data_IF_593784772709
#
_entry.id   IF_593784772709
#
_cell.length_a   1.000
_cell.length_b   1.000
_cell.length_c   1.000
_cell.angle_alpha   90.00
_cell.angle_beta   90.00
_cell.angle_gamma   90.00
#
_symmetry.space_group_name_H-M   'P 1'
#
loop_
_entity.id
_entity.type
_entity.pdbx_description
1 polymer ?
#
# COMPACT_ATOMS: atom_id res chain seq x y z
N UNK A 1 5.29 -13.06 -12.39
CA UNK A 1 5.49 -12.96 -10.90
C UNK A 1 6.65 -11.95 -10.26
N UNK A 2 6.21 -11.41 -9.39
CA UNK A 2 7.68 -10.05 -8.73
C UNK A 2 7.89 -11.44 -7.12
N UNK A 3 8.98 -11.21 -6.91
CA UNK A 3 10.05 -12.05 -6.50
C UNK A 3 9.49 -11.17 -4.62
N UNK A 4 10.02 -12.07 -3.82
CA UNK A 4 9.69 -11.74 -2.27
C UNK A 4 10.77 -10.17 -2.34
N UNK A 5 11.82 -9.96 -2.68
CA UNK A 5 12.80 -9.19 -2.41
C UNK A 5 12.66 -8.25 -3.28
N UNK A 6 11.37 -7.82 -4.09
CA UNK A 6 11.15 -6.62 -4.69
C UNK A 6 9.90 -5.68 -4.16
N UNK A 7 9.61 -6.55 -3.05
CA UNK A 7 8.76 -5.80 -2.04
C UNK A 7 9.53 -5.27 -0.37
N UNK A 8 9.55 -4.11 0.13
CA UNK A 8 10.43 -4.02 0.91
C UNK A 8 9.54 -3.25 2.16
N UNK A 9 8.92 -3.09 3.40
CA UNK A 9 8.60 -2.33 3.88
C UNK A 9 9.61 -1.82 4.67
N UNK A 10 10.06 -0.54 4.69
CA UNK A 10 10.51 0.35 5.51
C UNK A 10 10.40 1.58 6.43
N UNK A 11 10.60 1.20 7.94
CA UNK A 11 10.27 2.47 8.65
C UNK A 11 10.77 3.95 8.52
N UNK A 12 9.94 4.85 7.97
CA UNK A 12 10.58 5.79 7.23
C UNK A 12 10.43 7.43 8.21
N UNK A 13 9.38 6.98 9.27
CA UNK A 13 9.22 8.04 10.85
C UNK A 13 10.18 6.94 12.36
N UNK A 14 9.96 8.35 13.18
CA UNK A 14 10.04 8.39 14.41
C UNK A 14 11.59 7.06 15.27
N UNK A 15 11.91 7.55 16.08
CA UNK A 15 13.03 6.81 16.66
C UNK A 15 12.69 5.55 17.25
N UNK A 16 11.36 5.28 17.66
CA UNK A 16 10.61 4.36 18.19
C UNK A 16 10.02 3.09 17.56
N UNK A 17 9.85 3.59 16.35
CA UNK A 17 9.43 2.35 15.09
C UNK A 17 7.68 1.91 15.68
N UNK A 18 7.00 2.90 17.14
CA UNK A 18 5.68 2.67 17.63
C UNK A 18 4.79 2.62 16.14
N UNK A 19 3.53 2.55 16.65
CA UNK A 19 2.16 2.28 15.45
C UNK A 19 2.19 3.75 15.26
N UNK A 20 2.84 4.81 15.30
CA UNK A 20 2.70 6.13 14.98
C UNK A 20 3.64 6.46 14.08
N UNK A 21 4.79 5.58 13.81
CA UNK A 21 5.76 5.38 12.61
C UNK A 21 4.77 5.64 11.15
N UNK A 22 5.30 6.37 10.25
CA UNK A 22 5.22 6.06 8.61
C UNK A 22 6.23 5.59 8.62
N UNK A 23 5.82 3.98 7.00
CA UNK A 23 6.36 3.31 6.40
C UNK A 23 6.60 3.83 5.18
N UNK A 24 7.51 3.45 4.19
CA UNK A 24 7.79 3.52 3.09
C UNK A 24 7.90 2.04 2.25
N UNK A 25 6.90 1.48 1.22
CA UNK A 25 7.60 0.59 0.82
C UNK A 25 8.49 0.70 -0.43
N UNK A 26 9.66 0.36 -0.20
CA UNK A 26 10.46 0.03 -1.75
C UNK A 26 9.86 -1.25 -2.67
N UNK A 27 10.03 -0.98 -3.91
CA UNK A 27 9.47 -1.45 -4.86
C UNK A 27 10.21 -1.84 -6.16
N UNK A 28 10.98 -2.79 -5.91
CA UNK A 28 12.03 -2.42 -7.42
C UNK A 28 11.23 -3.42 -8.84
N UNK A 29 11.79 -2.81 -9.70
CA UNK A 29 11.37 -2.75 -11.01
C UNK A 29 10.24 -2.29 -11.18
N UNK A 30 8.87 -2.54 -12.09
CA UNK A 30 8.02 -1.64 -12.14
C UNK A 30 6.98 -2.60 -11.63
N UNK A 31 5.94 -2.15 -11.16
CA UNK A 31 4.65 -2.47 -10.31
C UNK A 31 3.53 -2.01 -10.99
N UNK A 32 2.65 -2.86 -11.11
CA UNK A 32 0.54 -1.54 -11.11
C UNK A 32 0.51 -2.00 -9.58
N UNK A 33 -0.71 -0.99 -9.41
CA UNK A 33 -1.46 -0.61 -8.69
C UNK A 33 -1.67 -2.61 -8.05
N UNK A 34 -2.56 -3.08 -9.25
CA UNK A 34 -2.78 -5.08 -8.86
C UNK A 34 -2.21 -5.54 -8.23
N UNK A 35 -0.70 -5.11 -8.77
CA UNK A 35 0.20 -6.64 -8.69
C UNK A 35 0.92 -6.43 -7.19
N UNK A 36 0.38 -4.98 -6.97
CA UNK A 36 0.86 -4.32 -5.31
C UNK A 36 -0.05 -4.88 -4.07
N UNK A 37 -1.56 -4.44 -4.86
CA UNK A 37 -2.28 -5.06 -3.72
C UNK A 37 -1.74 -6.26 -3.58
N UNK A 38 -2.22 -7.04 -4.45
CA UNK A 38 -2.17 -8.99 -4.62
C UNK A 38 -0.67 -8.85 -3.34
N UNK A 39 0.53 -8.13 -3.74
CA UNK A 39 1.65 -8.92 -3.19
C UNK A 39 1.06 -8.52 -1.44
N UNK A 40 0.64 -7.45 -1.21
CA UNK A 40 0.00 -7.02 0.39
C UNK A 40 -0.71 -7.87 0.84
N UNK A 41 -1.91 -8.28 -0.16
CA UNK A 41 -2.78 -9.33 0.45
C UNK A 41 -1.98 -10.49 0.91
N UNK A 42 -1.37 -10.91 0.14
CA UNK A 42 -0.68 -12.00 0.52
C UNK A 42 0.64 -12.13 1.11
N UNK A 43 1.36 -11.10 2.06
CA UNK A 43 2.23 -10.74 2.52
C UNK A 43 2.43 -10.06 3.79
N UNK A 44 1.49 -9.41 3.61
CA UNK A 44 1.22 -8.66 5.29
C UNK A 44 0.39 -8.87 6.31
N UNK A 45 0.64 -9.55 7.41
CA UNK A 45 0.80 -9.63 8.56
C UNK A 45 -0.45 -8.78 8.88
N UNK A 46 -0.75 -8.01 9.08
CA UNK A 46 -1.73 -6.87 9.31
C UNK A 46 -3.22 -7.80 9.55
N UNK A 47 -4.10 -7.21 10.27
CA UNK A 47 -5.50 -7.96 9.81
C UNK A 47 -6.07 -7.12 9.00
N UNK A 48 -5.57 -5.71 9.08
CA UNK A 48 -7.08 -4.94 8.87
C UNK A 48 -6.00 -3.80 8.03
N UNK A 49 -6.84 -3.33 7.40
CA UNK A 49 -6.12 -1.77 6.42
C UNK A 49 -6.74 -1.00 5.17
N UNK A 50 -6.60 -0.30 4.71
CA UNK A 50 -6.85 0.62 3.07
C UNK A 50 -5.88 0.98 2.06
N UNK A 51 -6.35 1.05 1.17
CA UNK A 51 -5.56 1.27 0.29
C UNK A 51 -6.23 2.36 0.00
N UNK A 52 -5.29 3.86 -0.04
CA UNK A 52 -5.28 4.66 -0.80
C UNK A 52 -5.05 5.38 -2.19
N UNK A 53 -5.50 5.27 -3.36
CA UNK A 53 -4.79 5.45 -4.39
C UNK A 53 -5.05 6.91 -5.12
N UNK A 54 -4.02 7.62 -5.72
CA UNK A 54 -3.90 8.48 -5.22
C UNK A 54 -3.05 9.21 -6.92
N UNK A 55 -3.14 10.22 -7.33
CA UNK A 55 -2.33 10.85 -8.87
C UNK A 55 -1.05 11.18 -7.59
N UNK A 56 0.17 11.22 -8.32
CA UNK A 56 0.90 11.77 -7.74
C UNK A 56 0.71 13.43 -7.48
N UNK A 57 1.36 13.94 -6.68
CA UNK A 57 1.37 15.33 -6.04
C UNK A 57 -0.29 15.54 -5.42
N UNK A 58 -1.18 14.90 -5.55
CA UNK A 58 -2.13 14.61 -4.92
C UNK A 58 -2.23 14.96 -2.99
N UNK A 59 -3.00 15.01 -2.33
CA UNK A 59 -2.75 14.92 -0.36
C UNK A 59 -3.39 13.49 -0.76
N UNK A 60 -2.89 13.21 0.35
CA UNK A 60 -3.48 11.95 0.83
C UNK A 60 -5.19 11.67 1.39
N UNK A 61 -5.42 13.16 1.35
CA UNK A 61 -6.98 13.10 1.78
C UNK A 61 -7.66 13.27 0.39
N UNK A 62 -6.97 13.35 -0.73
CA UNK A 62 -7.53 13.84 -2.30
C UNK A 62 -7.71 12.42 -2.78
N UNK A 63 -7.50 11.39 -2.08
CA UNK A 63 -7.19 10.47 -2.86
C UNK A 63 -8.38 9.64 -3.77
N UNK A 64 -8.32 9.40 -5.13
CA UNK A 64 -9.23 8.72 -6.07
C UNK A 64 -10.19 7.73 -5.29
N UNK A 65 -9.52 6.89 -4.46
CA UNK A 65 -10.32 5.47 -4.19
C UNK A 65 -9.38 5.22 -3.30
N UNK A 66 -10.34 4.60 -1.84
CA UNK A 66 -10.15 3.78 -1.11
C UNK A 66 -10.75 2.78 -0.96
N UNK A 67 -9.60 1.95 -0.68
CA UNK A 67 -10.15 0.39 -0.47
C UNK A 67 -9.80 -0.14 0.36
N UNK A 68 -10.71 -0.94 1.03
CA UNK A 68 -10.42 -1.52 2.12
C UNK A 68 -10.05 -3.69 2.29
N UNK A 69 -9.23 -3.87 2.88
CA UNK A 69 -8.80 -5.10 2.83
C UNK A 69 -8.86 -5.51 4.54
N UNK A 70 -9.32 -6.80 4.95
CA UNK A 70 -9.59 -7.73 6.13
C UNK A 70 -9.41 -8.99 6.10
N UNK A 71 -8.11 -9.88 6.49
CA UNK A 71 -7.68 -10.93 6.68
C UNK A 71 -7.12 -11.37 5.42
N UNK A 72 -6.58 -10.73 4.68
CA UNK A 72 -6.06 -10.68 3.43
C UNK A 72 -7.08 -10.56 2.16
N UNK A 73 -8.50 -10.66 2.20
CA UNK A 73 -9.15 -10.45 1.51
C UNK A 73 -9.62 -8.60 1.10
N UNK A 74 -9.80 -8.21 -0.12
CA UNK A 74 -10.63 -7.20 0.01
C UNK A 74 -12.22 -6.81 -0.33
N UNK A 75 -12.12 -6.09 0.34
CA UNK A 75 -14.04 -5.72 0.93
C UNK A 75 -14.61 -4.85 -0.59
N UNK A 76 -13.84 -4.61 -1.48
CA UNK A 76 -13.98 -3.85 -2.39
C UNK A 76 -13.28 -4.10 -3.89
N UNK A 77 -13.52 -4.17 -4.92
CA UNK A 77 -12.96 -4.04 -6.17
C UNK A 77 -11.99 -3.08 -6.62
N UNK A 78 -10.77 -3.67 -6.96
CA UNK A 78 -10.14 -1.95 -7.52
C UNK A 78 -10.75 -1.97 -8.49
N UNK A 79 -10.93 -0.95 -8.90
CA UNK A 79 -11.06 -0.25 -10.24
C UNK A 79 -10.23 -0.86 -11.21
N UNK A 80 -10.99 -0.83 -12.59
CA UNK A 80 -9.54 -1.63 -13.58
C UNK A 80 -8.76 -0.82 -14.28
N UNK A 81 -9.44 0.39 -14.38
CA UNK A 81 -8.71 1.36 -14.55
C UNK A 81 -7.47 1.66 -14.02
N UNK A 82 -7.65 1.94 -12.52
CA UNK A 82 -6.60 1.98 -11.48
C UNK A 82 -6.08 1.09 -11.43
N UNK A 83 -6.04 -0.42 -11.53
CA UNK A 83 -5.43 -1.72 -11.64
C UNK A 83 -3.99 -1.68 -12.16
N UNK A 84 -4.50 -1.22 -13.39
CA UNK A 84 -3.44 -1.28 -14.58
C UNK A 84 -2.47 -0.15 -14.05
N UNK A 85 -2.52 0.91 -13.66
CA UNK A 85 -1.60 1.81 -13.88
C UNK A 85 -0.49 1.55 -12.73
N UNK A 86 0.42 1.70 -13.57
CA UNK A 86 2.27 2.27 -12.77
C UNK A 86 2.13 2.79 -11.87
N UNK A 87 3.01 1.79 -10.54
CA UNK A 87 3.01 2.79 -9.20
C UNK A 87 4.45 3.89 -9.31
N UNK A 88 4.07 4.73 -8.94
CA UNK A 88 5.40 5.72 -8.75
C UNK A 88 6.06 5.88 -7.46
N UNK A 89 4.84 5.39 -6.48
CA UNK A 89 5.36 5.74 -4.88
C UNK A 89 4.22 5.09 -4.23
N UNK A 90 4.47 4.21 -3.34
CA UNK A 90 4.01 3.95 -1.78
C UNK A 90 4.51 4.59 -0.51
N UNK A 91 3.02 4.62 0.13
CA UNK A 91 3.83 5.12 1.50
C UNK A 91 2.68 4.47 2.37
N UNK A 92 3.35 4.28 3.45
CA UNK A 92 2.39 3.81 4.28
C UNK A 92 2.62 3.52 6.07
N UNK A 93 1.55 3.61 6.60
CA UNK A 93 1.33 3.91 7.88
C UNK A 93 0.77 2.74 8.26
N UNK A 94 1.60 2.18 9.90
CA UNK A 94 1.20 1.01 10.15
C UNK A 94 0.99 1.18 11.64
N UNK A 95 0.06 0.09 12.09
CA UNK A 95 -0.26 -0.51 13.62
C UNK A 95 -0.60 -1.66 13.85
N UNK A 96 -0.79 -1.96 15.09
CA UNK A 96 -0.49 -3.63 15.65
C UNK A 96 -1.54 -4.65 14.54
N UNK A 97 -3.14 -3.97 14.55
CA UNK A 97 -3.51 -4.67 12.99
C UNK A 97 -4.10 -3.97 12.08
N UNK A 98 -3.71 -2.89 11.73
CA UNK A 98 -3.95 -1.98 11.07
C UNK A 98 -2.98 -1.23 9.95
N UNK A 99 -2.97 -1.37 8.96
CA UNK A 99 -1.94 -1.06 7.90
C UNK A 99 -2.58 0.32 6.91
N UNK A 100 -2.23 0.95 6.41
CA UNK A 100 -2.56 2.10 5.52
C UNK A 100 -1.55 2.04 4.39
N UNK A 101 -2.14 2.01 2.87
CA UNK A 101 -1.25 2.42 1.96
C UNK A 101 -1.63 3.46 1.13
N UNK A 102 -0.62 4.43 0.61
CA UNK A 102 -1.17 5.65 -0.14
C UNK A 102 -0.30 5.16 -1.45
N UNK A 103 -1.17 5.15 -2.25
CA UNK A 103 -0.65 4.90 -3.95
C UNK A 103 -0.64 5.94 -4.65
N UNK A 104 0.87 6.15 -5.03
CA UNK A 104 0.73 7.32 -5.89
C UNK A 104 0.82 6.61 -7.81
N UNK A 105 0.50 7.14 -8.67
CA UNK A 105 0.38 6.98 -10.05
C UNK A 105 0.79 7.93 -10.72
#
# INVERSE_FOLDING_TARGET
>A
MKAEQDFKLVCTGGPYGDCCCSYAVELHGEWTVQEFVKAVLERNPCEWGFFYIQRAGQKWYEAQVKIEYQYGNLKSTVPEKIARKKIKRVHSNGGWSLMDYWIET
#
